data_IF_699913024959
#
_entry.id   IF_699913024959
#
_cell.length_a   1.000
_cell.length_b   1.000
_cell.length_c   1.000
_cell.angle_alpha   90.00
_cell.angle_beta   90.00
_cell.angle_gamma   90.00
#
_symmetry.space_group_name_H-M   'P 1'
#
loop_
_entity.id
_entity.type
_entity.pdbx_description
1 polymer ?
#
# COMPACT_ATOMS: atom_id res chain seq x y z
N UNK A 1 13.95 10.56 -4.35
CA UNK A 1 13.95 9.35 -5.29
C UNK A 1 13.68 8.07 -4.25
N UNK A 2 12.29 8.00 -4.29
CA UNK A 2 12.05 6.54 -3.03
C UNK A 2 11.94 5.25 -4.36
N UNK A 3 11.52 5.81 -5.78
CA UNK A 3 11.78 4.67 -6.73
C UNK A 3 13.16 3.96 -7.03
N UNK A 4 14.07 4.55 -7.57
CA UNK A 4 15.44 4.37 -7.22
C UNK A 4 15.96 3.75 -6.40
N UNK A 5 15.54 4.15 -5.21
CA UNK A 5 16.19 3.55 -3.57
C UNK A 5 15.46 1.94 -3.40
N UNK A 6 14.38 1.94 -3.64
CA UNK A 6 13.58 0.80 -4.03
C UNK A 6 13.84 -0.24 -4.47
N UNK A 7 14.08 0.63 -6.41
CA UNK A 7 14.99 -1.02 -7.35
C UNK A 7 16.19 -1.16 -6.45
N UNK A 8 16.86 -0.32 -6.44
CA UNK A 8 18.19 -0.50 -5.89
C UNK A 8 18.55 -1.88 -4.94
N UNK A 9 17.14 -1.47 -3.81
CA UNK A 9 17.02 -2.55 -2.49
C UNK A 9 16.61 -4.10 -3.10
N UNK A 10 15.72 -3.69 -3.87
CA UNK A 10 15.30 -5.00 -4.81
C UNK A 10 16.48 -5.02 -5.62
N UNK A 11 17.21 -5.16 -5.99
CA UNK A 11 18.26 -5.71 -7.08
C UNK A 11 19.04 -6.50 -5.89
N UNK A 12 19.27 -5.15 -4.58
CA UNK A 12 20.64 -6.29 -3.68
C UNK A 12 20.03 -7.45 -2.89
N UNK A 13 18.50 -6.97 -3.27
CA UNK A 13 18.09 -8.42 -2.30
C UNK A 13 17.46 -9.42 -3.20
N UNK A 14 17.64 -9.26 -4.49
CA UNK A 14 16.94 -10.00 -5.19
C UNK A 14 15.67 -10.38 -5.42
N UNK A 15 15.13 -9.64 -4.80
CA UNK A 15 13.33 -9.21 -5.10
C UNK A 15 13.15 -8.82 -6.69
N UNK A 16 11.92 -9.18 -6.74
CA UNK A 16 11.06 -8.05 -8.09
C UNK A 16 10.68 -6.77 -7.70
N UNK A 17 10.81 -6.17 -9.20
CA UNK A 17 10.89 -4.86 -9.05
C UNK A 17 9.43 -4.58 -8.33
N UNK A 18 9.10 -3.20 -7.32
CA UNK A 18 8.65 -2.55 -6.59
C UNK A 18 7.25 -2.35 -8.12
N UNK A 19 5.74 -3.10 -7.33
CA UNK A 19 5.02 -2.79 -8.13
C UNK A 19 4.33 -1.38 -7.53
N UNK A 20 3.72 -0.80 -8.41
CA UNK A 20 2.91 0.67 -7.53
C UNK A 20 1.56 0.82 -7.99
N UNK A 21 0.77 0.90 -7.24
CA UNK A 21 -0.28 0.98 -7.76
C UNK A 21 -1.22 2.05 -7.00
N UNK A 22 -1.92 2.95 -7.27
CA UNK A 22 -2.59 3.78 -7.22
C UNK A 22 -4.09 3.81 -7.14
N UNK A 23 -5.05 3.79 -6.02
CA UNK A 23 -6.29 3.80 -5.87
C UNK A 23 -6.64 5.15 -5.68
N UNK A 24 -8.37 5.84 -6.94
CA UNK A 24 -8.71 6.83 -6.76
C UNK A 24 -9.87 6.36 -5.80
N UNK A 25 -9.83 7.30 -4.28
CA UNK A 25 -11.13 6.44 -2.95
C UNK A 25 -11.70 7.86 -2.90
N UNK A 26 -12.79 7.79 -3.72
CA UNK A 26 -14.03 9.44 -3.22
C UNK A 26 -15.32 9.71 -4.02
N UNK A 27 -15.90 10.60 -3.42
CA UNK A 27 -17.01 10.79 -4.23
C UNK A 27 -16.89 12.45 -4.75
N UNK A 28 -17.58 11.87 -6.15
CA UNK A 28 -17.04 13.32 -7.06
C UNK A 28 -16.44 15.02 -6.68
N UNK A 29 -17.39 14.92 -5.39
CA UNK A 29 -16.47 16.35 -4.73
C UNK A 29 -15.29 16.26 -3.67
N UNK A 30 -15.33 15.11 -3.16
CA UNK A 30 -13.91 14.76 -2.65
C UNK A 30 -13.17 14.16 -2.92
N UNK A 31 -12.10 14.17 -4.12
CA UNK A 31 -11.33 13.05 -4.57
C UNK A 31 -10.59 12.72 -3.60
N UNK A 32 -10.14 11.13 -2.85
CA UNK A 32 -8.98 11.08 -2.11
C UNK A 32 -8.53 10.09 -2.97
N UNK A 33 -7.15 9.92 -2.66
CA UNK A 33 -6.35 8.85 -3.63
C UNK A 33 -5.12 8.67 -2.27
N UNK A 34 -5.62 6.97 -2.07
CA UNK A 34 -4.28 5.70 -1.67
C UNK A 34 -3.25 5.62 -2.80
N UNK A 35 -2.81 4.87 -2.92
CA UNK A 35 -1.30 4.30 -3.30
C UNK A 35 -0.88 3.14 -2.31
N UNK A 36 -0.55 2.05 -3.09
CA UNK A 36 0.02 0.65 -2.36
C UNK A 36 1.33 0.47 -3.30
N UNK A 37 2.29 -0.20 -2.74
CA UNK A 37 3.45 -1.11 -3.40
C UNK A 37 3.83 -1.85 -3.11
N UNK A 38 4.05 -2.74 -3.90
CA UNK A 38 4.27 -4.06 -3.46
C UNK A 38 5.47 -4.37 -4.02
N UNK A 39 6.26 -5.02 -2.59
CA UNK A 39 7.57 -5.26 -2.91
C UNK A 39 7.74 -6.98 -2.27
N UNK A 40 8.54 -7.84 -3.08
CA UNK A 40 8.54 -9.34 -2.55
C UNK A 40 7.60 -9.90 -2.12
N UNK A 41 6.37 -9.43 -2.22
CA UNK A 41 4.86 -10.02 -2.10
C UNK A 41 4.01 -9.58 -1.03
N UNK A 42 4.78 -8.33 -0.29
CA UNK A 42 4.35 -7.72 0.40
C UNK A 42 4.09 -6.50 0.23
N UNK A 43 2.61 -5.82 0.14
CA UNK A 43 1.82 -4.65 -0.14
C UNK A 43 1.77 -3.48 0.99
N UNK A 44 2.48 -2.47 0.63
CA UNK A 44 2.36 -1.45 1.34
C UNK A 44 1.65 -0.32 1.19
N UNK A 45 0.02 -0.35 1.85
CA UNK A 45 -0.68 0.81 1.54
C UNK A 45 -0.72 1.93 2.24
N UNK A 46 -0.90 3.33 2.00
CA UNK A 46 -1.09 4.53 2.74
C UNK A 46 -1.68 4.25 3.38
N UNK A 47 -1.34 4.54 4.81
CA UNK A 47 -2.51 4.75 5.98
C UNK A 47 -3.31 6.02 5.79
N UNK A 48 -3.43 7.04 5.40
CA UNK A 48 -3.77 8.28 4.89
C UNK A 48 -4.28 8.25 3.73
N UNK A 49 -5.38 8.99 2.94
CA UNK A 49 -5.79 9.41 1.70
C UNK A 49 -5.45 10.68 1.49
N UNK A 50 -5.01 10.64 0.48
CA UNK A 50 -4.12 12.10 -0.11
C UNK A 50 -5.45 13.02 -1.50
N UNK A 51 -5.26 13.93 -1.10
CA UNK A 51 -6.10 14.76 -2.52
C UNK A 51 -5.21 14.53 -3.73
N UNK A 52 -4.60 14.24 -3.78
CA UNK A 52 -3.61 13.76 -5.12
C UNK A 52 -2.71 12.14 -5.39
N UNK A 53 -3.15 11.66 -6.21
CA UNK A 53 -2.59 10.70 -6.42
C UNK A 53 -1.09 10.35 -6.08
N UNK A 54 -0.26 11.59 -6.49
CA UNK A 54 0.91 11.57 -6.26
C UNK A 54 1.65 11.74 -5.10
N UNK A 55 0.92 12.79 -4.12
CA UNK A 55 1.31 12.80 -2.95
C UNK A 55 0.87 11.04 -1.98
N UNK A 56 -0.54 10.86 -2.67
CA UNK A 56 -0.24 9.19 -1.95
C UNK A 56 0.61 7.79 -2.50
N UNK A 57 1.28 8.22 -3.98
CA UNK A 57 2.66 7.26 -4.48
C UNK A 57 3.74 7.49 -3.89
N UNK A 58 4.06 8.98 -3.40
CA UNK A 58 5.23 9.31 -2.75
C UNK A 58 5.21 8.85 -1.22
N UNK A 59 4.11 8.62 -0.74
CA UNK A 59 4.25 8.43 0.71
C UNK A 59 4.55 6.86 0.74
N UNK A 60 3.65 6.21 0.18
CA UNK A 60 3.61 4.77 -0.20
C UNK A 60 5.07 4.50 -1.01
N UNK A 61 5.79 4.41 -1.49
CA UNK A 61 7.22 4.61 -1.76
C UNK A 61 7.94 4.74 -0.62
N UNK A 62 7.41 6.06 0.25
CA UNK A 62 8.42 6.20 0.85
C UNK A 62 8.23 5.03 2.17
N UNK A 63 6.95 5.19 3.04
CA UNK A 63 6.70 3.50 3.35
C UNK A 63 7.49 2.31 3.15
N UNK A 64 7.21 2.33 1.82
CA UNK A 64 8.06 1.05 1.46
C UNK A 64 9.52 0.81 1.76
N UNK A 65 9.54 2.06 1.08
CA UNK A 65 11.19 1.95 1.39
C UNK A 65 11.86 1.83 2.31
N UNK A 66 11.16 2.86 3.63
CA UNK A 66 11.65 2.75 5.20
C UNK A 66 11.44 1.41 5.79
N UNK A 67 10.51 0.78 5.32
CA UNK A 67 9.90 -0.45 6.09
C UNK A 67 10.53 -1.67 5.45
N UNK A 68 10.98 -1.71 4.17
CA UNK A 68 12.15 -2.89 3.40
C UNK A 68 13.32 -2.26 4.11
N UNK A 69 13.85 -1.28 4.71
CA UNK A 69 15.41 -1.02 5.14
C UNK A 69 15.26 -1.70 6.79
N UNK A 70 14.22 -1.25 7.29
CA UNK A 70 14.10 -1.98 8.89
C UNK A 70 13.58 -3.37 9.02
N UNK A 71 12.90 -3.55 8.60
CA UNK A 71 12.22 -5.06 8.88
C UNK A 71 12.02 -5.85 7.77
N UNK A 72 12.51 -7.17 8.16
CA UNK A 72 12.14 -8.27 7.37
C UNK A 72 10.89 -8.95 7.07
N UNK A 73 10.61 -9.22 5.82
CA UNK A 73 9.49 -9.28 4.73
C UNK A 73 8.35 -9.93 5.82
N UNK A 74 8.45 -10.55 6.73
CA UNK A 74 7.64 -11.93 7.07
C UNK A 74 6.25 -11.24 7.87
N UNK A 75 6.33 -9.92 8.32
CA UNK A 75 4.98 -9.38 9.18
C UNK A 75 3.93 -8.95 8.09
N UNK A 76 3.47 -9.24 7.62
CA UNK A 76 2.19 -8.37 6.75
C UNK A 76 1.47 -7.36 7.65
N UNK A 77 2.01 -5.92 7.85
CA UNK A 77 1.09 -5.02 8.60
C UNK A 77 -0.18 -4.99 7.55
N UNK A 78 -0.91 -5.90 7.65
CA UNK A 78 -2.50 -5.80 7.72
C UNK A 78 -3.07 -4.73 8.24
N UNK A 79 -3.12 -3.76 7.76
CA UNK A 79 -3.72 -2.52 8.49
C UNK A 79 -5.07 -2.96 7.98
N UNK A 80 -5.89 -2.85 9.39
CA UNK A 80 -6.88 -3.15 9.40
C UNK A 80 -7.75 -2.27 8.34
N UNK A 81 -8.20 -3.13 7.29
CA UNK A 81 -9.28 -2.86 6.55
C UNK A 81 -10.11 -3.31 7.83
N UNK A 82 -10.55 -2.11 8.08
CA UNK A 82 -12.08 -2.38 8.70
C UNK A 82 -13.06 -3.49 8.49
N UNK A 83 -13.09 -4.42 9.37
CA UNK A 83 -13.64 -5.82 8.90
C UNK A 83 -15.33 -4.99 9.56
N UNK A 84 -15.83 -3.81 9.20
CA UNK A 84 -17.39 -3.80 9.32
C UNK A 84 -17.89 -4.59 8.29
N UNK A 85 -17.71 -6.14 8.56
CA UNK A 85 -18.63 -7.34 8.24
C UNK A 85 -19.50 -7.14 9.21
N UNK A 86 -20.49 -6.47 8.92
CA UNK A 86 -21.88 -6.85 9.84
C UNK A 86 -21.92 -8.38 9.01
N UNK A 87 -21.74 -9.10 9.46
CA UNK A 87 -22.40 -10.46 9.64
C UNK A 87 -23.76 -10.31 9.85
N UNK A 88 -24.97 -9.82 9.10
CA UNK A 88 -26.15 -10.21 9.12
C UNK A 88 -26.81 -11.37 7.78
N UNK A 89 -26.67 -12.72 9.00
CA UNK A 89 -27.06 -13.86 8.79
C UNK A 89 -27.72 -14.01 7.84
N UNK A 90 -27.53 -15.28 7.44
CA UNK A 90 -27.69 -16.15 6.03
C UNK A 90 -29.19 -16.23 5.97
N UNK A 91 -29.94 -16.45 4.55
CA UNK A 91 -31.41 -16.80 4.09
C UNK A 91 -31.73 -18.34 4.72
N UNK A 92 -32.97 -18.45 4.85
CA UNK A 92 -33.70 -19.73 4.68
C UNK A 92 -33.39 -21.10 4.42
N UNK A 93 -34.08 -21.79 5.14
CA UNK A 93 -35.30 -22.54 4.59
C UNK A 93 -36.52 -22.30 5.61
#
# INVERSE_FOLDING_TARGET
MYKSKLQELCQQRKWRLPEYNATKLGLDHNPRFSASVTINGVAFDTVQLFRSSKEAQNDAARLASLTSLIRNPDIPIAVPALHHSLNLLFPLP
#
